data_IF_155358331400
#
_entry.id   IF_155358331400
#
_cell.length_a   1.000
_cell.length_b   1.000
_cell.length_c   1.000
_cell.angle_alpha   90.00
_cell.angle_beta   90.00
_cell.angle_gamma   90.00
#
_symmetry.space_group_name_H-M   'P 1'
#
loop_
_entity.id
_entity.type
_entity.pdbx_description
1 polymer ?
#
# COMPACT_ATOMS: atom_id res chain seq x y z
N UNK A 1 11.25 5.68 -26.19
CA UNK A 1 12.55 5.59 -24.94
C UNK A 1 12.77 4.31 -24.80
N UNK A 2 11.97 3.09 -24.58
CA UNK A 2 12.20 1.75 -24.13
C UNK A 2 11.67 0.95 -25.55
N UNK A 3 12.06 -0.12 -25.83
CA UNK A 3 11.39 -0.71 -26.87
C UNK A 3 10.40 -2.15 -26.39
N UNK A 4 9.78 -2.43 -27.05
CA UNK A 4 8.81 -3.52 -26.47
C UNK A 4 9.89 -4.71 -26.12
N UNK A 5 10.99 -4.84 -27.11
CA UNK A 5 11.57 -5.94 -26.48
C UNK A 5 12.54 -5.66 -25.55
N UNK A 6 13.10 -4.33 -25.25
CA UNK A 6 14.02 -3.85 -24.13
C UNK A 6 13.09 -3.94 -22.93
N UNK A 7 11.48 -4.12 -23.06
CA UNK A 7 10.60 -3.85 -22.06
C UNK A 7 10.76 -5.44 -21.16
N UNK A 8 10.43 -6.40 -21.92
CA UNK A 8 10.57 -7.74 -21.99
C UNK A 8 11.68 -8.20 -20.74
N UNK A 9 12.99 -7.53 -21.72
CA UNK A 9 13.73 -8.30 -21.15
C UNK A 9 14.88 -7.16 -19.98
N UNK A 10 14.13 -6.12 -19.60
CA UNK A 10 14.19 -5.80 -18.32
C UNK A 10 12.89 -6.29 -17.20
N UNK A 11 11.46 -6.69 -17.63
CA UNK A 11 10.72 -7.10 -16.49
C UNK A 11 11.46 -8.61 -16.50
N UNK A 12 11.47 -9.34 -17.26
CA UNK A 12 12.27 -10.46 -17.02
C UNK A 12 13.04 -10.75 -15.95
N UNK A 13 14.61 -9.46 -15.63
CA UNK A 13 15.46 -8.72 -15.12
C UNK A 13 14.87 -8.70 -14.06
N UNK A 14 13.79 -7.86 -13.58
CA UNK A 14 13.44 -7.72 -12.56
C UNK A 14 12.18 -8.98 -11.99
N UNK A 15 12.14 -9.90 -12.80
CA UNK A 15 11.38 -11.14 -12.15
C UNK A 15 12.65 -12.16 -11.50
N UNK A 16 13.60 -12.19 -12.18
CA UNK A 16 14.59 -12.65 -11.30
C UNK A 16 15.66 -12.03 -10.04
N UNK A 17 15.43 -10.59 -10.31
CA UNK A 17 15.93 -9.88 -9.08
C UNK A 17 14.87 -10.33 -7.78
N UNK A 18 13.77 -10.18 -7.89
CA UNK A 18 12.64 -10.51 -6.94
C UNK A 18 12.27 -11.96 -6.43
N UNK A 19 13.05 -13.17 -7.70
CA UNK A 19 13.24 -14.69 -7.48
C UNK A 19 14.53 -14.59 -5.73
N UNK A 20 15.73 -13.49 -6.17
CA UNK A 20 16.34 -13.85 -5.43
C UNK A 20 16.21 -12.95 -4.10
N UNK A 21 15.71 -11.93 -4.11
CA UNK A 21 14.95 -11.68 -2.95
C UNK A 21 14.46 -12.18 -2.00
N UNK A 22 13.62 -12.68 -2.17
CA UNK A 22 12.18 -13.67 -1.66
C UNK A 22 12.83 -15.00 -1.36
N UNK A 23 14.14 -15.58 -1.97
CA UNK A 23 14.96 -16.26 -0.97
C UNK A 23 15.63 -15.81 -0.12
N UNK A 24 16.45 -14.71 -0.25
CA UNK A 24 17.41 -14.60 0.49
C UNK A 24 18.83 -14.19 -0.01
N UNK A 25 18.73 -14.95 -1.25
CA UNK A 25 19.74 -14.51 -2.08
C UNK A 25 20.37 -13.40 -3.30
N UNK A 26 19.83 -12.29 -2.44
CA UNK A 26 19.85 -11.09 -2.96
C UNK A 26 21.20 -10.76 -1.83
N UNK A 27 22.18 -10.53 -2.72
CA UNK A 27 23.54 -9.35 -1.84
C UNK A 27 22.94 -7.99 -1.75
N UNK A 28 22.70 -7.59 -0.69
CA UNK A 28 22.48 -5.66 -0.27
C UNK A 28 23.89 -5.01 0.01
N UNK A 29 23.81 -4.21 -0.79
CA UNK A 29 25.59 -3.38 -0.42
C UNK A 29 24.49 -2.12 0.22
N UNK A 30 25.38 -1.82 1.20
CA UNK A 30 25.35 -0.75 2.35
C UNK A 30 25.93 0.31 1.72
N UNK A 31 26.82 0.60 0.36
CA UNK A 31 27.85 1.40 -0.14
C UNK A 31 26.49 2.11 -1.22
N UNK A 32 25.33 1.74 -1.69
CA UNK A 32 24.34 2.42 -2.30
C UNK A 32 23.05 2.70 -1.58
N UNK A 33 22.84 3.92 -1.84
CA UNK A 33 22.30 4.49 -1.08
C UNK A 33 20.91 4.50 -0.63
N UNK A 34 19.93 3.24 -1.49
CA UNK A 34 18.87 2.83 -1.21
C UNK A 34 18.45 1.37 -1.78
N UNK A 35 17.38 1.01 -1.14
CA UNK A 35 16.86 -0.03 -2.06
C UNK A 35 16.77 -0.52 -3.36
N UNK A 36 16.25 0.79 -3.84
CA UNK A 36 15.86 0.81 -5.49
C UNK A 36 17.30 1.23 -6.32
N UNK A 37 18.42 2.09 -5.82
CA UNK A 37 19.68 1.79 -6.36
C UNK A 37 20.08 0.28 -6.33
N UNK A 38 20.05 -0.20 -5.17
CA UNK A 38 21.06 -1.65 -5.28
C UNK A 38 19.74 -2.36 -6.37
N UNK A 39 18.61 -2.40 -6.75
CA UNK A 39 17.78 -3.05 -7.65
C UNK A 39 18.07 -3.02 -8.81
N UNK A 40 18.33 -1.62 -9.19
CA UNK A 40 18.40 -0.67 -10.31
C UNK A 40 20.23 -1.03 -11.06
N UNK A 41 20.87 -0.70 -9.78
CA UNK A 41 22.67 -1.53 -10.04
C UNK A 41 22.59 -2.87 -10.72
N UNK A 42 21.54 -3.94 -9.89
CA UNK A 42 21.89 -5.06 -9.96
C UNK A 42 20.92 -5.79 -11.23
N UNK A 43 19.92 -5.04 -11.25
CA UNK A 43 19.27 -5.12 -13.06
C UNK A 43 20.16 -4.68 -14.12
N UNK A 44 20.88 -3.45 -13.98
CA UNK A 44 21.98 -2.89 -15.26
C UNK A 44 22.92 -3.70 -15.21
N UNK A 45 23.25 -4.33 -14.70
CA UNK A 45 24.94 -5.31 -14.83
C UNK A 45 24.43 -6.65 -14.96
N UNK A 46 22.89 -6.98 -15.43
CA UNK A 46 22.23 -8.13 -16.34
C UNK A 46 21.84 -7.49 -17.55
N UNK A 47 21.24 -5.96 -17.72
CA UNK A 47 20.31 -5.67 -18.94
C UNK A 47 20.22 -4.62 -18.52
N UNK A 48 21.71 -4.05 -19.53
CA UNK A 48 22.23 -2.61 -19.81
C UNK A 48 21.01 -1.62 -20.24
N UNK A 49 19.73 -1.76 -20.95
CA UNK A 49 18.85 -0.77 -21.12
C UNK A 49 18.42 -0.87 -19.74
N UNK A 50 18.17 -1.01 -19.11
CA UNK A 50 17.59 -0.88 -17.52
C UNK A 50 18.08 0.27 -17.36
N UNK A 51 19.42 1.10 -17.36
CA UNK A 51 19.62 2.32 -17.19
C UNK A 51 18.37 3.23 -17.77
N UNK A 52 17.69 2.85 -18.94
CA UNK A 52 16.48 3.77 -19.36
C UNK A 52 15.34 4.09 -18.33
N UNK A 53 15.31 3.19 -17.61
CA UNK A 53 14.30 3.17 -16.59
C UNK A 53 13.93 4.38 -15.71
N UNK A 54 15.22 4.70 -15.39
CA UNK A 54 15.65 6.23 -14.75
C UNK A 54 14.85 7.31 -14.99
N UNK A 55 14.50 7.33 -16.47
CA UNK A 55 14.22 8.41 -17.37
C UNK A 55 12.98 9.33 -16.81
N UNK A 56 12.85 10.53 -16.76
CA UNK A 56 11.89 11.28 -16.67
C UNK A 56 11.42 11.20 -15.08
N UNK A 57 12.09 10.49 -14.22
CA UNK A 57 11.66 10.38 -13.17
C UNK A 57 13.03 10.98 -12.15
N UNK A 58 12.63 10.75 -10.57
CA UNK A 58 13.15 11.52 -9.42
C UNK A 58 13.12 10.11 -8.55
N UNK A 59 13.78 9.70 -7.43
CA UNK A 59 13.91 8.86 -6.75
C UNK A 59 12.82 9.60 -5.56
N UNK A 60 12.22 10.88 -5.38
CA UNK A 60 11.37 11.23 -4.61
C UNK A 60 9.58 10.81 -5.07
N UNK A 61 9.99 10.99 -6.15
CA UNK A 61 8.74 10.33 -6.33
C UNK A 61 8.33 8.93 -6.77
N UNK A 62 9.25 8.48 -6.94
CA UNK A 62 9.42 6.78 -7.39
C UNK A 62 9.31 6.64 -5.58
N UNK A 63 9.39 7.01 -4.77
CA UNK A 63 9.78 6.54 -3.43
C UNK A 63 8.55 6.65 -2.94
N UNK A 64 8.03 8.26 -3.53
CA UNK A 64 6.23 8.19 -2.47
C UNK A 64 4.89 6.96 -3.41
N UNK A 65 5.58 7.11 -4.60
CA UNK A 65 4.76 6.38 -5.47
C UNK A 65 4.73 4.33 -4.81
N UNK A 66 6.04 4.20 -4.49
CA UNK A 66 6.04 2.96 -3.66
C UNK A 66 5.55 2.80 -2.56
N UNK A 67 5.58 3.58 -1.52
CA UNK A 67 5.06 3.80 -0.38
C UNK A 67 3.21 3.91 -0.13
N UNK A 68 2.89 4.57 -1.45
CA UNK A 68 1.34 4.74 -1.58
C UNK A 68 0.69 3.62 -2.24
N UNK A 69 1.78 2.44 -3.26
CA UNK A 69 1.13 1.37 -3.42
C UNK A 69 1.31 -0.06 -2.21
N UNK A 70 2.53 0.54 -1.01
CA UNK A 70 2.32 -0.28 -0.04
C UNK A 70 1.51 -0.42 0.56
N UNK A 71 1.28 1.11 0.93
CA UNK A 71 -0.42 1.42 2.36
C UNK A 71 -1.60 0.81 1.08
N UNK A 72 -1.79 1.03 0.35
CA UNK A 72 -3.13 0.44 -0.47
C UNK A 72 -3.06 -0.95 0.24
N UNK A 73 -1.68 -1.65 -0.59
CA UNK A 73 -1.93 -3.01 -0.19
C UNK A 73 -1.80 -3.48 1.09
N UNK A 74 -1.44 -2.76 1.91
CA UNK A 74 -1.63 -2.83 3.50
C UNK A 74 -2.99 -2.98 4.00
N UNK A 75 -3.36 -1.26 3.97
CA UNK A 75 -4.78 -1.23 4.07
C UNK A 75 -5.81 -2.44 3.56
N UNK A 76 -6.04 -3.07 2.56
CA UNK A 76 -6.84 -4.34 1.98
C UNK A 76 -6.74 -5.23 2.35
N UNK A 77 -5.22 -6.15 3.30
CA UNK A 77 -5.01 -6.90 3.56
C UNK A 77 -5.57 -6.73 5.17
N UNK A 78 -5.15 -5.51 5.86
CA UNK A 78 -5.75 -5.31 7.01
C UNK A 78 -7.40 -5.34 7.22
N UNK A 79 -8.02 -4.78 5.92
CA UNK A 79 -9.54 -4.50 6.41
C UNK A 79 -9.85 -6.55 6.18
N UNK A 80 -9.33 -7.02 5.02
CA UNK A 80 -9.70 -8.08 4.99
C UNK A 80 -9.88 -9.20 6.27
N UNK A 81 -8.58 -9.10 7.04
CA UNK A 81 -8.20 -9.41 8.16
C UNK A 81 -9.85 -9.11 9.60
N UNK A 82 -9.85 -7.76 9.37
CA UNK A 82 -11.15 -7.43 10.43
C UNK A 82 -12.39 -7.55 10.00
N UNK A 83 -12.33 -7.74 9.02
CA UNK A 83 -14.00 -8.51 8.25
C UNK A 83 -13.77 -9.64 8.94
N UNK A 84 -12.98 -10.48 8.33
CA UNK A 84 -13.04 -11.83 9.20
C UNK A 84 -13.15 -11.67 10.68
N UNK A 85 -12.34 -11.05 11.51
CA UNK A 85 -12.45 -10.54 12.97
C UNK A 85 -14.51 -10.51 13.45
N UNK A 86 -14.32 -9.88 12.27
CA UNK A 86 -15.82 -9.30 13.05
C UNK A 86 -16.47 -10.58 12.95
N UNK A 87 -17.05 -11.20 11.71
CA UNK A 87 -17.57 -12.28 11.58
C UNK A 87 -17.33 -13.36 12.64
N UNK A 88 -16.04 -13.14 13.20
CA UNK A 88 -16.00 -14.63 14.27
C UNK A 88 -16.64 -13.60 15.23
N UNK A 89 -16.48 -12.82 15.51
CA UNK A 89 -17.28 -12.09 17.27
C UNK A 89 -18.46 -11.82 16.99
N UNK A 90 -19.28 -12.13 15.78
CA UNK A 90 -20.69 -12.09 15.74
C UNK A 90 -20.85 -13.72 16.02
N UNK A 91 -20.58 -14.32 15.20
CA UNK A 91 -20.92 -15.64 15.55
C UNK A 91 -20.76 -16.22 16.91
N UNK A 92 -19.70 -15.93 17.81
CA UNK A 92 -19.26 -16.05 18.81
C UNK A 92 -20.13 -15.33 19.87
N UNK A 93 -20.88 -13.71 19.45
CA UNK A 93 -21.41 -13.30 20.72
C UNK A 93 -22.88 -14.24 20.21
N UNK A 94 -23.24 -14.63 19.18
CA UNK A 94 -24.72 -15.17 18.82
C UNK A 94 -24.81 -16.11 19.57
N UNK A 95 -23.82 -17.56 19.56
CA UNK A 95 -23.66 -18.74 20.69
C UNK A 95 -23.69 -18.68 21.91
N UNK A 96 -23.29 -16.82 22.34
CA UNK A 96 -23.18 -17.21 23.51
C UNK A 96 -24.41 -15.94 24.52
N UNK A 97 -25.36 -15.50 23.68
CA UNK A 97 -26.30 -14.62 24.34
C UNK A 97 -26.78 -14.46 25.49
N UNK A 98 -27.51 -16.67 26.18
CA UNK A 98 -27.71 -16.68 27.13
C UNK A 98 -27.12 -16.39 28.44
N UNK A 99 -25.45 -16.54 27.83
CA UNK A 99 -24.37 -16.11 29.26
C UNK A 99 -24.51 -14.84 29.69
N UNK A 100 -24.68 -15.13 30.77
CA UNK A 100 -24.68 -13.58 31.86
C UNK A 100 -23.40 -13.68 33.14
N UNK A 101 -22.71 -12.19 32.80
CA UNK A 101 -21.55 -12.22 33.07
C UNK A 101 -21.43 -11.01 33.90
N UNK A 102 -20.41 -11.02 35.45
CA UNK A 102 -20.55 -9.74 35.76
C UNK A 102 -19.90 -8.51 35.71
N UNK A 103 -20.61 -7.83 34.78
CA UNK A 103 -19.68 -6.36 34.61
C UNK A 103 -19.20 -5.50 35.68
N UNK A 104 -17.73 -4.58 35.42
CA UNK A 104 -17.41 -4.14 36.78
C UNK A 104 -16.81 -2.36 36.02
N UNK A 105 -17.01 -1.70 37.07
CA UNK A 105 -16.20 -0.40 36.67
C UNK A 105 -15.96 -0.14 38.57
N UNK A 106 -14.67 0.37 38.69
CA UNK A 106 -13.51 0.64 39.67
C UNK A 106 -12.93 -0.14 39.91
N UNK A 107 -13.14 -1.24 39.43
CA UNK A 107 -12.50 -2.72 39.83
C UNK A 107 -13.64 -3.28 40.89
N UNK A 108 -14.63 -2.99 40.98
CA UNK A 108 -16.46 -3.33 41.79
C UNK A 108 -16.89 -3.81 41.06
N UNK A 109 -17.96 -5.11 41.52
CA UNK A 109 -18.89 -5.44 40.49
C UNK A 109 -19.92 -4.63 40.29
N UNK A 110 -20.43 -4.11 38.88
CA UNK A 110 -21.50 -3.73 38.64
C UNK A 110 -22.75 -4.14 38.11
N UNK A 111 -23.60 -4.12 37.21
CA UNK A 111 -24.41 -4.48 36.67
C UNK A 111 -24.13 -5.84 35.75
N UNK A 112 -25.07 -7.18 35.57
CA UNK A 112 -25.05 -8.88 34.92
C UNK A 112 -25.38 -7.70 33.53
N UNK A 113 -24.11 -8.28 32.81
CA UNK A 113 -24.56 -7.25 31.23
C UNK A 113 -24.40 -9.22 30.72
N UNK A 114 -25.05 -9.72 29.28
CA UNK A 114 -24.85 -10.99 28.46
C UNK A 114 -23.64 -10.83 28.40
N UNK A 115 -22.57 -12.04 27.97
CA UNK A 115 -21.22 -12.28 27.11
C UNK A 115 -21.73 -11.34 25.83
N UNK A 116 -22.58 -11.46 25.32
CA UNK A 116 -22.79 -11.39 23.35
C UNK A 116 -22.50 -9.77 23.44
N UNK A 117 -23.44 -9.25 24.78
CA UNK A 117 -23.24 -7.62 24.82
C UNK A 117 -22.09 -7.13 24.87
N UNK A 118 -21.21 -7.85 25.55
CA UNK A 118 -19.77 -7.67 25.74
C UNK A 118 -18.75 -7.74 24.76
N UNK A 119 -19.37 -8.58 23.63
CA UNK A 119 -18.42 -9.13 22.57
C UNK A 119 -18.63 -7.94 21.31
N UNK A 120 -19.94 -7.57 21.44
CA UNK A 120 -20.68 -6.38 20.65
C UNK A 120 -19.76 -5.61 20.47
N UNK A 121 -20.01 -4.93 21.89
CA UNK A 121 -18.64 -3.66 22.24
C UNK A 121 -17.67 -3.94 21.41
N UNK A 122 -16.84 -4.94 21.10
CA UNK A 122 -15.51 -4.88 20.74
C UNK A 122 -15.75 -5.50 19.14
N UNK A 123 -17.12 -5.36 18.36
CA UNK A 123 -17.30 -5.58 16.84
C UNK A 123 -17.78 -3.75 16.63
N UNK A 124 -18.28 -3.60 17.31
CA UNK A 124 -18.89 -1.84 17.23
C UNK A 124 -16.74 -1.20 16.97
N UNK A 125 -16.00 -1.26 18.12
CA UNK A 125 -14.84 -0.54 17.44
C UNK A 125 -13.55 -0.92 16.34
N UNK A 126 -14.13 -2.05 16.51
CA UNK A 126 -13.04 -2.76 15.48
C UNK A 126 -13.98 -2.66 13.79
N UNK A 127 -15.28 -2.21 13.78
CA UNK A 127 -16.28 -1.47 12.24
C UNK A 127 -15.51 -0.52 12.13
N UNK A 128 -15.35 0.44 13.30
CA UNK A 128 -14.29 1.91 13.17
C UNK A 128 -13.69 2.08 12.11
N UNK A 129 -12.97 0.98 12.75
CA UNK A 129 -11.10 0.75 12.12
C UNK A 129 -11.34 0.42 10.94
N UNK A 130 -12.26 -0.61 10.71
CA UNK A 130 -12.71 -1.01 9.12
C UNK A 130 -13.17 0.52 8.32
N UNK A 131 -13.73 1.34 8.70
CA UNK A 131 -13.88 2.51 8.48
C UNK A 131 -12.60 3.76 7.79
N UNK A 132 -11.63 3.69 9.19
CA UNK A 132 -10.13 4.34 9.01
C UNK A 132 -9.64 3.72 8.12
N UNK A 133 -9.30 2.45 7.63
CA UNK A 133 -8.61 1.70 6.60
C UNK A 133 -8.98 2.09 5.17
N UNK A 134 -9.97 1.98 5.27
CA UNK A 134 -10.94 2.52 3.78
C UNK A 134 -10.24 3.91 3.73
N UNK A 135 -10.20 4.98 4.18
CA UNK A 135 -10.53 6.53 4.77
C UNK A 135 -8.59 6.77 4.12
N UNK A 136 -7.99 5.85 5.18
CA UNK A 136 -6.17 5.37 4.46
C UNK A 136 -6.31 5.21 3.17
N UNK A 137 -7.17 4.28 2.91
CA UNK A 137 -6.58 3.93 1.37
C UNK A 137 -6.92 4.32 0.59
N UNK A 138 -8.13 5.59 0.63
CA UNK A 138 -8.49 6.63 -0.60
C UNK A 138 -7.59 7.46 -0.26
N UNK A 139 -6.75 7.94 0.74
CA UNK A 139 -5.74 8.92 0.97
C UNK A 139 -4.65 8.64 0.03
N UNK A 140 -4.17 7.32 0.22
CA UNK A 140 -3.32 6.81 -0.61
C UNK A 140 -3.41 6.57 -2.14
N UNK A 141 -4.49 6.53 -2.39
CA UNK A 141 -4.96 6.28 -4.15
C UNK A 141 -4.76 7.43 -4.47
N UNK A 142 -3.84 7.76 -4.65
CA UNK A 142 -3.67 9.02 -5.78
C UNK A 142 -2.21 9.17 -6.34
N UNK A 143 -1.88 8.78 -7.13
CA UNK A 143 -0.91 8.85 -8.32
C UNK A 143 0.42 9.90 -8.11
N UNK A 144 1.29 9.64 -7.23
CA UNK A 144 2.00 10.93 -7.43
C UNK A 144 3.32 10.61 -8.54
N UNK A 145 3.70 9.35 -9.14
CA UNK A 145 4.77 9.56 -10.25
C UNK A 145 4.73 10.52 -11.52
N UNK A 146 5.41 11.07 -11.89
CA UNK A 146 5.59 11.93 -12.29
C UNK A 146 5.86 13.49 -11.98
N UNK A 147 5.53 13.43 -11.03
CA UNK A 147 5.89 15.02 -9.90
C UNK A 147 7.64 15.04 -10.38
N UNK A 148 8.64 14.47 -10.45
CA UNK A 148 9.61 14.48 -10.31
C UNK A 148 10.39 15.20 -8.84
N UNK A 149 11.31 16.03 -8.75
CA UNK A 149 11.60 16.16 -7.49
C UNK A 149 10.88 16.64 -6.70
N UNK A 150 10.26 18.00 -8.13
CA UNK A 150 9.75 18.95 -6.96
C UNK A 150 8.47 19.62 -7.82
N UNK A 151 8.88 19.39 -9.46
CA UNK A 151 8.15 20.72 -10.24
C UNK A 151 7.82 19.45 -11.12
N UNK A 152 8.09 18.33 -11.69
CA UNK A 152 7.77 17.45 -12.59
C UNK A 152 8.95 17.35 -13.72
N UNK A 153 8.38 17.24 -14.71
CA UNK A 153 10.09 17.01 -16.08
C UNK A 153 9.48 18.12 -17.39
N UNK A 154 10.54 18.36 -17.98
CA UNK A 154 10.18 18.95 -19.63
C UNK A 154 9.78 17.26 -20.19
N UNK A 155 9.91 16.15 -19.46
CA UNK A 155 9.94 15.82 -20.88
C UNK A 155 8.50 14.85 -20.86
N UNK A 156 7.99 14.90 -22.50
CA UNK A 156 6.54 14.21 -22.51
C UNK A 156 5.93 13.11 -22.12
N UNK A 157 5.43 12.98 -20.83
CA UNK A 157 5.26 11.58 -19.87
C UNK A 157 3.78 11.75 -19.64
N UNK A 158 3.29 10.96 -20.14
CA UNK A 158 1.61 10.60 -19.58
C UNK A 158 1.58 9.93 -18.09
N UNK A 159 1.03 10.90 -17.60
CA UNK A 159 1.11 10.43 -15.60
C UNK A 159 -0.60 9.59 -15.70
N UNK A 160 -1.28 9.75 -16.38
CA UNK A 160 -2.28 9.39 -16.42
C UNK A 160 -2.84 8.00 -16.84
N UNK A 161 -1.77 7.69 -17.78
CA UNK A 161 -1.74 6.47 -17.92
C UNK A 161 -0.79 5.48 -17.30
N UNK A 162 0.34 5.97 -16.85
CA UNK A 162 1.16 5.35 -15.79
C UNK A 162 0.43 5.29 -13.81
N UNK A 163 -0.91 6.44 -13.90
CA UNK A 163 -1.95 5.87 -12.86
C UNK A 163 -2.38 4.70 -12.71
N UNK A 164 -3.28 4.87 -14.02
CA UNK A 164 -4.25 3.80 -14.91
C UNK A 164 -3.22 2.21 -14.34
N UNK A 165 -2.15 2.16 -15.13
CA UNK A 165 -1.33 0.95 -14.73
C UNK A 165 -0.72 0.21 -13.54
N UNK A 166 -0.83 1.81 -12.85
CA UNK A 166 -0.49 1.21 -11.34
C UNK A 166 -1.73 1.42 -10.92
N UNK A 167 -2.56 1.28 -10.79
CA UNK A 167 -3.97 0.58 -10.38
C UNK A 167 -4.10 2.24 -9.06
N UNK A 168 -3.76 3.71 -9.87
CA UNK A 168 -4.26 4.34 -9.10
C UNK A 168 -5.75 4.96 -9.54
N UNK A 169 -6.58 4.43 -9.34
CA UNK A 169 -7.61 4.67 -10.33
C UNK A 169 -8.96 4.71 -9.06
N UNK A 170 -10.26 5.64 -9.51
CA UNK A 170 -11.20 5.73 -8.70
C UNK A 170 -12.16 4.46 -9.25
N UNK A 171 -12.63 4.03 -7.70
CA UNK A 171 -13.48 2.57 -7.50
C UNK A 171 -14.92 2.66 -8.52
N UNK A 172 -15.10 3.80 -8.93
CA UNK A 172 -16.59 4.07 -9.59
C UNK A 172 -16.69 4.16 -10.84
N UNK A 173 -16.05 5.28 -11.44
CA UNK A 173 -15.45 5.85 -12.62
C UNK A 173 -14.20 4.74 -13.04
N UNK A 174 -13.69 4.26 -12.67
CA UNK A 174 -12.17 3.54 -13.15
C UNK A 174 -11.60 4.96 -13.39
N UNK A 175 -11.93 5.94 -13.81
CA UNK A 175 -10.39 7.38 -13.93
C UNK A 175 -9.03 7.11 -13.24
N UNK A 176 -8.19 7.10 -14.31
CA UNK A 176 -6.78 7.39 -13.06
C UNK A 176 -6.65 8.88 -12.00
N UNK A 177 -6.26 8.61 -11.08
CA UNK A 177 -6.07 9.77 -10.04
C UNK A 177 -4.68 10.29 -9.86
N UNK A 178 -4.22 10.97 -10.06
CA UNK A 178 -2.86 11.98 -10.03
C UNK A 178 -3.27 12.96 -9.76
N UNK A 179 -1.93 13.09 -8.51
CA UNK A 179 -1.81 14.48 -7.84
C UNK A 179 -1.66 15.60 -7.93
N UNK A 180 -2.32 16.98 -7.56
CA UNK A 180 -2.21 17.80 -8.28
C UNK A 180 -1.36 18.90 -8.45
N UNK A 181 -0.94 18.66 -6.71
CA UNK A 181 0.68 19.46 -6.90
C UNK A 181 1.78 18.92 -6.60
N UNK A 182 2.55 18.95 -7.23
CA UNK A 182 4.14 17.95 -7.67
C UNK A 182 5.16 18.11 -6.15
N UNK A 183 4.62 19.58 -5.73
CA UNK A 183 5.32 19.51 -3.91
C UNK A 183 4.83 18.77 -3.05
N UNK A 184 3.78 18.98 -2.74
CA UNK A 184 3.44 17.97 -1.88
C UNK A 184 3.02 16.43 -2.50
N UNK A 185 3.17 16.35 -3.78
CA UNK A 185 3.14 14.89 -3.83
C UNK A 185 4.01 13.90 -3.28
N UNK A 186 5.12 14.55 -2.95
CA UNK A 186 6.70 14.08 -2.83
C UNK A 186 6.71 14.28 -1.19
N UNK A 187 6.38 15.32 -0.50
CA UNK A 187 5.88 15.74 0.75
C UNK A 187 5.30 14.82 1.62
N UNK A 188 4.19 14.89 0.84
CA UNK A 188 3.04 13.82 2.02
C UNK A 188 3.78 12.46 2.09
N UNK A 189 3.55 12.35 3.13
CA UNK A 189 3.71 10.95 3.72
C UNK A 189 2.39 10.45 4.76
N UNK A 190 1.50 11.26 5.21
CA UNK A 190 -0.29 10.46 5.61
C UNK A 190 -0.99 9.68 5.05
#
# INVERSE_FOLDING_TARGET
IITKAECKRIVEGLERILKRIKSGSFEWQTSLEDVHMNIEQALTKEVPEAAKLHTARSRNDQVATDMRLFFKFACTQIASKIEKLLLSLVDFADSNRDILIPGYTHLQRAQPVSAAHHILAWVEMFARDLERFKFAFEGANVCPLGSGAIAGTTLPIDRLESASLLGFVDGQSGDPIVTGNSMDAVADRD
#
